data_IF_256168663046
#
_entry.id   IF_256168663046
#
_cell.length_a   1.000
_cell.length_b   1.000
_cell.length_c   1.000
_cell.angle_alpha   90.00
_cell.angle_beta   90.00
_cell.angle_gamma   90.00
#
_symmetry.space_group_name_H-M   'P 1'
#
loop_
_entity.id
_entity.type
_entity.pdbx_description
1 polymer ?
#
# COMPACT_ATOMS: atom_id res chain seq x y z
N UNK A 1 10.91 0.60 13.28
CA UNK A 1 9.75 1.14 13.99
C UNK A 1 8.41 0.66 12.99
N UNK A 2 8.24 1.03 12.03
CA UNK A 2 7.44 1.25 10.95
C UNK A 2 7.64 -0.77 10.33
N UNK A 3 8.52 -0.78 10.00
CA UNK A 3 8.97 -2.18 10.32
C UNK A 3 8.10 -3.62 10.50
N UNK A 4 8.23 -3.19 12.01
CA UNK A 4 7.76 -4.28 13.19
C UNK A 4 6.19 -3.59 13.14
N UNK A 5 5.28 -2.64 12.32
CA UNK A 5 4.06 -2.90 12.98
C UNK A 5 3.46 -3.27 11.60
N UNK A 6 4.11 -3.42 10.49
CA UNK A 6 3.47 -4.00 9.01
C UNK A 6 3.85 -5.64 8.93
N UNK A 7 5.05 -5.87 9.89
CA UNK A 7 5.42 -7.01 9.65
C UNK A 7 4.92 -7.99 10.71
N UNK A 8 4.02 -7.89 11.69
CA UNK A 8 3.32 -8.64 12.65
C UNK A 8 1.79 -9.36 11.43
N UNK A 9 1.58 -10.58 12.10
CA UNK A 9 0.96 -11.36 11.16
C UNK A 9 -0.88 -10.74 11.52
N UNK A 10 -1.45 -9.96 12.03
CA UNK A 10 -2.19 -9.13 12.23
C UNK A 10 -2.48 -7.77 11.21
N UNK A 11 -1.73 -7.52 11.27
CA UNK A 11 -1.51 -6.18 10.37
C UNK A 11 -1.07 -6.67 8.73
N UNK A 12 -0.63 -7.31 8.26
CA UNK A 12 -0.53 -8.46 7.36
C UNK A 12 -2.11 -9.42 6.61
N UNK A 13 -2.34 -9.86 7.69
CA UNK A 13 -4.02 -10.47 8.01
C UNK A 13 -5.09 -9.30 7.34
N UNK A 14 -4.87 -7.77 8.18
CA UNK A 14 -5.75 -6.92 7.45
C UNK A 14 -5.42 -6.49 6.03
N UNK A 15 -4.52 -6.21 5.71
CA UNK A 15 -3.96 -5.96 4.23
C UNK A 15 -4.23 -6.82 3.32
N UNK A 16 -4.29 -7.98 3.28
CA UNK A 16 -4.66 -8.95 2.71
C UNK A 16 -5.94 -9.33 2.55
N UNK A 17 -6.97 -8.53 3.43
CA UNK A 17 -8.55 -8.67 3.81
C UNK A 17 -8.96 -7.43 2.79
N UNK A 18 -8.14 -6.45 2.62
CA UNK A 18 -8.60 -5.25 1.85
C UNK A 18 -8.11 -5.36 0.37
N UNK A 19 -7.67 -5.82 0.29
CA UNK A 19 -7.09 -6.29 -0.95
C UNK A 19 -7.84 -7.50 -1.86
N UNK A 20 -8.30 -8.48 -1.23
CA UNK A 20 -9.50 -9.21 -1.08
C UNK A 20 -10.48 -8.54 -1.75
N UNK A 21 -10.83 -7.43 -0.70
CA UNK A 21 -11.93 -6.82 -0.89
C UNK A 21 -12.19 -6.15 -2.41
N UNK A 22 -10.73 -5.46 -2.49
CA UNK A 22 -10.72 -4.61 -3.98
C UNK A 22 -10.79 -5.50 -5.06
N UNK A 23 -10.24 -6.48 -5.11
CA UNK A 23 -10.42 -7.58 -6.57
C UNK A 23 -12.03 -8.01 -6.43
N UNK A 24 -12.69 -7.91 -4.92
CA UNK A 24 -14.03 -8.56 -5.54
C UNK A 24 -14.97 -7.14 -6.07
N UNK A 25 -14.77 -5.38 -5.38
CA UNK A 25 -15.42 -4.68 -5.35
C UNK A 25 -14.72 -3.94 -6.77
N UNK A 26 -13.96 -3.95 -7.82
CA UNK A 26 -13.50 -3.32 -8.52
C UNK A 26 -14.59 -2.36 -9.59
N UNK A 27 -15.59 -3.20 -9.32
CA UNK A 27 -16.92 -1.86 -10.12
C UNK A 27 -18.12 -1.46 -9.16
N UNK A 28 -17.62 -1.42 -7.86
CA UNK A 28 -18.37 -0.81 -6.73
C UNK A 28 -17.93 0.51 -6.30
N UNK A 29 -19.11 1.27 -5.57
CA UNK A 29 -19.04 2.89 -5.64
C UNK A 29 -18.14 2.74 -4.04
N UNK A 30 -17.68 1.65 -3.36
CA UNK A 30 -16.77 1.75 -1.97
C UNK A 30 -15.43 2.05 -1.86
N UNK A 31 -15.11 2.90 -1.07
CA UNK A 31 -13.80 3.07 -0.93
C UNK A 31 -13.33 2.54 0.06
N UNK A 32 -12.56 1.51 -0.49
CA UNK A 32 -11.33 0.94 0.32
C UNK A 32 -9.84 1.87 0.33
N UNK A 33 -9.42 1.68 2.09
CA UNK A 33 -8.60 2.35 2.29
C UNK A 33 -7.15 1.87 1.57
N UNK A 34 -6.72 2.92 1.40
CA UNK A 34 -5.23 3.10 0.26
C UNK A 34 -3.90 4.05 0.86
N UNK A 35 -2.86 3.92 0.81
CA UNK A 35 -1.97 5.12 0.81
C UNK A 35 -1.47 5.66 -0.25
N UNK A 36 -1.83 6.81 -0.79
CA UNK A 36 -1.16 7.54 -2.18
C UNK A 36 -0.02 8.56 -1.85
N UNK A 37 0.96 8.04 -2.21
CA UNK A 37 2.14 8.71 -2.22
C UNK A 37 2.22 10.38 -3.41
N UNK A 38 2.21 10.89 -2.47
CA UNK A 38 1.67 12.19 -3.21
C UNK A 38 3.00 13.73 -3.05
N UNK A 39 3.22 14.53 -4.16
CA UNK A 39 4.53 14.98 -4.06
C UNK A 39 4.79 15.75 -5.30
N UNK A 40 5.47 17.45 -5.77
CA UNK A 40 5.80 17.31 -7.12
C UNK A 40 7.12 16.86 -7.53
N UNK A 41 6.53 16.81 -9.00
CA UNK A 41 7.65 15.87 -10.14
C UNK A 41 9.21 16.05 -9.80
N UNK A 42 9.70 15.08 -9.79
CA UNK A 42 11.31 14.62 -9.61
C UNK A 42 11.78 14.55 -8.05
N UNK A 43 10.63 15.21 -7.20
CA UNK A 43 10.89 14.82 -5.71
C UNK A 43 11.26 13.48 -5.31
N UNK A 44 11.69 12.19 -5.83
CA UNK A 44 11.95 10.94 -5.86
C UNK A 44 10.41 9.97 -4.89
N UNK A 45 9.43 10.45 -5.11
CA UNK A 45 8.19 9.79 -4.66
C UNK A 45 8.70 7.90 -5.41
N UNK A 46 8.94 7.66 -6.81
CA UNK A 46 9.29 6.29 -7.06
C UNK A 46 10.47 5.64 -6.20
N UNK A 47 11.62 6.67 -6.09
CA UNK A 47 12.61 6.14 -5.24
C UNK A 47 12.37 5.68 -3.46
N UNK A 48 11.08 6.77 -3.22
CA UNK A 48 10.75 6.39 -1.71
C UNK A 48 10.02 5.14 -1.79
N UNK A 49 8.94 4.67 -3.00
CA UNK A 49 8.62 3.03 -3.15
C UNK A 49 9.34 2.47 -3.52
N UNK A 50 10.58 2.16 -4.54
CA UNK A 50 11.13 1.60 -4.41
C UNK A 50 12.25 0.78 -3.27
N UNK A 51 12.35 1.82 -2.38
CA UNK A 51 13.14 1.29 -0.95
C UNK A 51 12.23 0.75 -0.17
N UNK A 52 10.79 0.92 0.34
CA UNK A 52 9.66 0.30 0.78
C UNK A 52 9.37 -0.87 0.39
N UNK A 53 9.39 -0.86 -1.15
CA UNK A 53 8.46 -2.02 -1.49
C UNK A 53 10.09 -3.18 -1.68
N UNK A 54 11.07 -2.68 -2.02
CA UNK A 54 11.90 -3.72 -2.41
C UNK A 54 11.85 -3.83 -3.90
N UNK A 55 11.44 -3.40 -4.76
CA UNK A 55 11.20 -3.83 -6.27
C UNK A 55 11.70 -2.46 -7.22
N UNK A 56 12.47 -2.64 -8.31
CA UNK A 56 12.50 -1.52 -9.11
C UNK A 56 11.42 -1.92 -10.00
N UNK A 57 11.10 -0.13 -9.77
CA UNK A 57 9.85 0.07 -10.82
C UNK A 57 10.39 1.18 -11.92
#
# INVERSE_FOLDING_TARGET
MLSNALENAESRRLLAVVDEMREMLHHEKIALPQIAVVGDQSVGKSSVLEALSSIQL
#
